data_IF_412973945342
#
_entry.id   IF_412973945342
#
_cell.length_a   1.000
_cell.length_b   1.000
_cell.length_c   1.000
_cell.angle_alpha   90.00
_cell.angle_beta   90.00
_cell.angle_gamma   90.00
#
_symmetry.space_group_name_H-M   'P 1'
#
loop_
_entity.id
_entity.type
_entity.pdbx_description
1 polymer ?
#
# COMPACT_ATOMS: atom_id res chain seq x y z
N UNK A 1 6.47 -28.82 -15.81
CA UNK A 1 6.99 -27.35 -17.30
C UNK A 1 6.43 -26.56 -16.95
N UNK A 2 5.02 -26.44 -16.68
CA UNK A 2 4.12 -25.20 -16.60
C UNK A 2 3.95 -24.55 -15.03
N UNK A 3 4.18 -25.33 -14.26
CA UNK A 3 4.16 -24.93 -12.91
C UNK A 3 5.45 -24.08 -12.64
N UNK A 4 6.59 -25.18 -13.05
CA UNK A 4 7.83 -23.95 -12.85
C UNK A 4 7.92 -22.56 -13.53
N UNK A 5 7.15 -22.66 -14.68
CA UNK A 5 7.14 -21.08 -15.83
C UNK A 5 5.95 -20.45 -15.27
N UNK A 6 5.08 -21.15 -14.08
CA UNK A 6 4.50 -20.14 -13.32
C UNK A 6 5.21 -19.31 -12.30
N UNK A 7 6.05 -20.42 -11.18
CA UNK A 7 6.69 -19.93 -10.48
C UNK A 7 7.56 -18.88 -11.48
N UNK A 8 8.25 -18.91 -12.18
CA UNK A 8 9.21 -17.95 -12.68
C UNK A 8 8.75 -16.82 -12.94
N UNK A 9 7.65 -16.52 -13.93
CA UNK A 9 7.01 -16.02 -14.25
C UNK A 9 6.38 -14.81 -13.02
N UNK A 10 5.74 -16.01 -11.97
CA UNK A 10 5.62 -15.01 -10.81
C UNK A 10 6.52 -13.84 -10.00
N UNK A 11 7.54 -14.72 -10.02
CA UNK A 11 8.86 -13.79 -8.97
C UNK A 11 9.42 -12.47 -10.06
N UNK A 12 9.56 -13.04 -11.35
CA UNK A 12 10.77 -12.51 -12.13
C UNK A 12 9.72 -11.66 -12.79
N UNK A 13 8.40 -11.22 -13.28
CA UNK A 13 8.03 -10.80 -14.61
C UNK A 13 6.87 -9.99 -14.12
N UNK A 14 6.14 -10.24 -12.93
CA UNK A 14 4.47 -10.22 -12.37
C UNK A 14 4.87 -9.26 -11.45
N UNK A 15 6.17 -9.04 -10.46
CA UNK A 15 6.41 -8.93 -9.44
C UNK A 15 6.78 -7.17 -9.24
N UNK A 16 5.24 -7.22 -7.99
CA UNK A 16 5.90 -5.13 -8.19
C UNK A 16 6.96 -4.84 -7.90
N UNK A 17 7.65 -5.67 -7.28
CA UNK A 17 8.79 -4.63 -6.66
C UNK A 17 10.22 -5.20 -7.67
N UNK A 18 10.14 -6.17 -8.86
CA UNK A 18 11.23 -6.34 -9.55
C UNK A 18 11.38 -5.98 -11.17
N UNK A 19 9.84 -5.96 -11.48
CA UNK A 19 8.85 -5.68 -12.67
C UNK A 19 8.47 -4.18 -12.95
N UNK A 20 7.64 -3.77 -11.78
CA UNK A 20 6.66 -2.25 -11.71
C UNK A 20 8.08 -1.12 -10.88
N UNK A 21 8.88 -1.47 -10.14
CA UNK A 21 9.86 -0.37 -9.32
C UNK A 21 8.79 -0.15 -8.26
N UNK A 22 7.44 -0.44 -7.47
CA UNK A 22 6.64 0.22 -7.00
C UNK A 22 7.22 -0.56 -5.94
N UNK A 23 6.90 0.71 -4.77
CA UNK A 23 6.88 0.49 -3.31
C UNK A 23 8.75 0.52 -2.44
N UNK A 24 9.51 0.46 -3.52
CA UNK A 24 11.04 0.92 -2.69
C UNK A 24 11.59 1.16 -1.62
N UNK A 25 11.01 2.77 -1.58
CA UNK A 25 10.68 3.77 -0.21
C UNK A 25 10.87 3.35 1.11
N UNK A 26 9.61 1.69 1.17
CA UNK A 26 10.14 1.18 2.90
C UNK A 26 11.19 0.71 2.55
N UNK A 27 11.19 -0.30 1.41
CA UNK A 27 12.27 -1.03 1.50
C UNK A 27 13.54 -0.55 1.95
N UNK A 28 14.12 0.02 1.03
CA UNK A 28 15.46 0.89 1.53
C UNK A 28 15.32 1.57 2.86
N UNK A 29 14.70 1.54 3.73
CA UNK A 29 14.50 2.50 4.69
C UNK A 29 14.51 1.16 6.22
N UNK A 30 14.02 -0.04 5.75
CA UNK A 30 13.89 -0.78 6.79
C UNK A 30 14.06 -2.54 6.97
N UNK A 31 15.16 -2.35 5.46
CA UNK A 31 15.96 -3.35 5.35
C UNK A 31 16.83 -4.50 6.00
N UNK A 32 17.16 -3.22 7.32
CA UNK A 32 18.61 -3.38 8.18
C UNK A 32 17.98 -4.75 9.23
N UNK A 33 16.78 -4.34 9.67
CA UNK A 33 16.39 -5.43 10.78
C UNK A 33 15.11 -6.42 9.90
N UNK A 34 15.14 -7.40 10.26
CA UNK A 34 13.81 -8.60 10.17
C UNK A 34 12.59 -8.01 10.91
N UNK A 35 12.62 -8.03 11.88
CA UNK A 35 11.68 -8.03 13.03
C UNK A 35 10.63 -6.40 12.49
N UNK A 36 11.92 -5.35 12.27
CA UNK A 36 10.73 -4.21 11.71
C UNK A 36 10.04 -4.56 10.18
N UNK A 37 10.87 -4.88 9.44
CA UNK A 37 10.38 -5.23 7.90
C UNK A 37 8.68 -6.36 7.81
N UNK A 38 8.84 -6.86 8.75
CA UNK A 38 7.69 -8.03 8.74
C UNK A 38 6.72 -6.72 9.09
N UNK A 39 6.63 -6.23 10.32
CA UNK A 39 5.94 -5.14 11.21
C UNK A 39 5.21 -4.59 10.12
N UNK A 40 6.18 -3.76 9.22
CA UNK A 40 6.01 -2.90 8.27
C UNK A 40 5.19 -3.50 7.30
N UNK A 41 5.63 -4.93 6.47
CA UNK A 41 5.10 -5.45 5.46
C UNK A 41 3.73 -5.88 5.43
N UNK A 42 3.07 -6.14 7.28
CA UNK A 42 2.03 -6.60 7.82
C UNK A 42 0.82 -5.54 7.33
N UNK A 43 1.94 -3.87 8.40
CA UNK A 43 0.82 -2.67 7.93
C UNK A 43 0.63 -2.37 6.83
N UNK A 44 1.52 -2.65 5.91
CA UNK A 44 0.72 -1.86 4.22
C UNK A 44 0.35 -2.76 3.66
N UNK A 45 0.37 -4.20 4.03
CA UNK A 45 -0.82 -5.34 3.90
C UNK A 45 -2.14 -4.88 3.59
N UNK A 46 -2.00 -4.64 5.33
CA UNK A 46 -3.55 -4.43 5.85
C UNK A 46 -3.75 -2.80 4.99
N UNK A 47 -3.38 -1.85 5.22
CA UNK A 47 -3.55 -0.53 4.47
C UNK A 47 -4.37 -0.86 3.29
N UNK A 48 -3.43 -1.45 2.20
CA UNK A 48 -3.25 -1.33 0.73
C UNK A 48 -4.83 -2.47 0.36
N UNK A 49 -5.05 -3.73 1.55
CA UNK A 49 -6.40 -4.52 1.24
C UNK A 49 -7.58 -3.45 1.48
N UNK A 50 -7.59 -2.45 2.61
CA UNK A 50 -8.49 -2.22 2.91
C UNK A 50 -8.88 -0.46 2.15
N UNK A 51 -7.68 0.00 1.49
CA UNK A 51 -7.70 0.71 0.81
C UNK A 51 -8.15 0.77 -0.90
N UNK A 52 -7.80 -0.60 -1.13
CA UNK A 52 -8.45 -1.47 -2.29
C UNK A 52 -9.93 -1.17 -2.08
N UNK A 53 -10.70 -1.82 -1.42
CA UNK A 53 -11.87 -1.62 -1.18
C UNK A 53 -12.49 -0.53 -1.22
N UNK A 54 -12.00 0.32 -0.20
CA UNK A 54 -12.90 2.10 -0.27
C UNK A 54 -12.27 2.69 -1.61
N UNK A 55 -11.56 2.44 -2.24
CA UNK A 55 -11.31 3.35 -3.54
C UNK A 55 -12.42 2.52 -4.12
N UNK A 56 -12.41 1.75 -4.49
CA UNK A 56 -13.46 1.10 -5.35
C UNK A 56 -14.96 1.39 -5.02
N UNK A 57 -15.00 1.57 -3.94
CA UNK A 57 -16.36 1.71 -3.73
C UNK A 57 -16.44 3.50 -3.99
N UNK A 58 -15.80 4.18 -3.67
CA UNK A 58 -15.81 5.87 -3.92
C UNK A 58 -15.47 6.40 -5.92
N UNK A 59 -15.22 4.95 -6.06
CA UNK A 59 -14.93 5.24 -7.89
C UNK A 59 -16.41 5.08 -8.59
N UNK A 60 -17.06 3.88 -8.03
CA UNK A 60 -18.09 3.39 -8.32
C UNK A 60 -19.39 4.80 -8.23
N UNK A 61 -19.70 5.01 -6.70
CA UNK A 61 -20.02 5.37 -6.06
C UNK A 61 -19.92 7.10 -6.40
N UNK A 62 -19.41 7.61 -6.45
CA UNK A 62 -18.41 9.15 -6.45
C UNK A 62 -17.81 10.00 -7.71
N UNK A 63 -17.22 8.91 -8.02
CA UNK A 63 -16.53 9.73 -9.19
C UNK A 63 -17.25 9.58 -10.41
N UNK A 64 -18.00 8.12 -10.93
CA UNK A 64 -18.70 7.81 -12.31
C UNK A 64 -19.72 8.86 -12.07
N UNK A 65 -20.53 8.66 -11.13
CA UNK A 65 -22.23 9.65 -11.39
C UNK A 65 -21.41 11.14 -11.43
N UNK A 66 -20.82 11.91 -11.07
CA UNK A 66 -20.07 13.34 -10.89
C UNK A 66 -18.96 13.51 -11.84
N UNK A 67 -19.08 12.58 -13.10
CA UNK A 67 -18.21 12.98 -13.79
C UNK A 67 -16.50 13.04 -14.08
N UNK A 68 -16.11 12.87 -12.24
CA UNK A 68 -15.10 13.55 -12.16
C UNK A 68 -13.66 12.90 -12.14
N UNK A 69 -13.76 12.46 -13.20
CA UNK A 69 -12.16 11.31 -13.20
C UNK A 69 -10.92 12.42 -12.81
N UNK A 70 -10.67 13.39 -13.09
CA UNK A 70 -9.85 14.00 -12.91
C UNK A 70 -8.99 14.00 -11.94
N UNK A 71 -10.08 14.09 -10.38
CA UNK A 71 -9.71 14.26 -8.91
C UNK A 71 -9.44 12.82 -8.73
N UNK A 72 -9.07 11.66 -9.11
CA UNK A 72 -9.41 10.62 -8.88
C UNK A 72 -8.12 9.72 -7.85
N UNK A 73 -7.00 10.54 -8.16
CA UNK A 73 -5.75 10.38 -7.93
C UNK A 73 -5.64 11.54 -6.30
N UNK A 74 -6.43 12.44 -6.06
CA UNK A 74 -6.44 13.29 -4.90
C UNK A 74 -7.41 12.44 -4.11
N UNK A 75 -8.61 12.42 -4.26
CA UNK A 75 -9.36 11.17 -3.89
C UNK A 75 -8.95 10.33 -2.76
N UNK A 76 -8.07 9.32 -3.96
CA UNK A 76 -7.26 8.09 -3.26
C UNK A 76 -6.23 8.72 -2.10
N UNK A 77 -5.33 9.50 -2.14
CA UNK A 77 -4.47 9.86 -1.53
C UNK A 77 -5.13 10.01 -0.46
N UNK A 78 -6.21 10.69 -0.09
CA UNK A 78 -6.78 11.45 0.83
C UNK A 78 -7.37 10.17 1.75
N UNK A 79 -8.27 9.29 1.15
CA UNK A 79 -8.62 7.73 1.33
C UNK A 79 -7.35 7.34 2.28
N UNK A 80 -6.26 7.21 1.59
CA UNK A 80 -5.35 6.11 2.28
C UNK A 80 -4.66 7.08 3.21
N UNK A 81 -4.83 8.38 3.53
CA UNK A 81 -3.94 9.51 4.11
C UNK A 81 -5.02 8.90 5.85
N UNK A 82 -6.25 9.08 5.61
CA UNK A 82 -7.25 8.83 6.59
C UNK A 82 -7.00 7.51 7.34
N UNK A 83 -6.38 6.42 6.47
CA UNK A 83 -6.83 5.26 6.58
C UNK A 83 -5.10 4.61 7.56
N UNK A 84 -4.41 5.15 6.81
CA UNK A 84 -2.77 5.16 7.51
C UNK A 84 -3.21 6.05 9.35
N UNK A 85 -3.49 7.34 9.00
CA UNK A 85 -3.59 8.03 10.46
C UNK A 85 -4.38 7.10 11.73
N UNK A 86 -5.82 6.48 11.08
CA UNK A 86 -6.27 5.25 11.67
C UNK A 86 -5.14 4.36 12.44
N UNK A 87 -4.08 3.92 11.13
CA UNK A 87 -3.49 2.90 11.86
C UNK A 87 -2.72 2.67 12.75
N UNK A 88 -1.67 4.79 12.83
CA UNK A 88 -0.87 5.24 13.56
C UNK A 88 -1.61 5.31 15.06
N UNK A 89 -2.79 5.61 15.14
CA UNK A 89 -3.62 5.12 16.38
C UNK A 89 -3.07 4.12 17.29
N UNK A 90 -4.03 3.11 15.99
CA UNK A 90 -3.87 1.19 16.80
C UNK A 90 -2.35 1.21 17.19
N UNK A 91 -1.47 1.42 15.98
CA UNK A 91 0.43 1.12 16.64
C UNK A 91 0.59 1.38 17.70
N UNK A 92 0.31 2.60 17.67
CA UNK A 92 0.78 3.64 19.31
C UNK A 92 0.10 2.52 20.66
N UNK A 93 -0.95 2.02 20.10
CA UNK A 93 -1.95 1.52 21.22
C UNK A 93 -1.48 -0.02 21.67
N UNK A 94 -1.10 -0.67 20.83
CA UNK A 94 -0.80 -2.39 20.62
C UNK A 94 0.20 -2.63 20.89
N UNK A 95 1.50 -2.01 20.23
CA UNK A 95 2.84 -2.08 19.90
C UNK A 95 3.54 -1.00 20.42
N UNK A 96 4.26 -0.25 21.22
CA UNK A 96 4.71 0.77 21.66
C UNK A 96 6.37 0.63 21.21
N UNK A 97 6.92 -0.66 21.16
CA UNK A 97 7.97 -1.26 20.43
C UNK A 97 8.34 -0.78 19.25
N UNK A 98 6.91 -1.73 18.72
CA UNK A 98 7.03 -1.29 16.88
C UNK A 98 6.55 0.31 16.56
N UNK A 99 6.21 1.13 17.46
CA UNK A 99 5.99 2.17 16.81
C UNK A 99 7.53 3.62 17.30
N UNK A 100 8.00 2.71 18.01
CA UNK A 100 9.28 3.74 18.13
C UNK A 100 9.91 3.37 16.93
N UNK A 101 10.10 2.09 16.83
CA UNK A 101 10.83 1.79 15.61
C UNK A 101 10.33 1.82 14.24
N UNK A 102 8.99 2.47 14.09
CA UNK A 102 8.32 2.56 12.86
C UNK A 102 8.06 4.27 12.73
N UNK A 103 7.76 5.00 13.59
CA UNK A 103 6.85 6.42 13.62
C UNK A 103 7.84 7.26 12.71
N UNK A 104 9.13 6.84 12.42
CA UNK A 104 9.27 8.08 11.07
C UNK A 104 8.72 7.42 9.85
N UNK A 105 8.58 6.32 9.60
CA UNK A 105 8.13 5.65 8.47
C UNK A 105 6.72 5.41 7.93
N UNK A 106 5.95 5.34 8.72
CA UNK A 106 4.57 5.71 9.09
C UNK A 106 4.07 6.90 8.26
N UNK A 107 4.60 7.76 7.75
CA UNK A 107 3.63 8.94 6.99
C UNK A 107 4.45 8.25 5.57
N UNK A 108 5.84 7.20 5.68
CA UNK A 108 6.03 6.72 4.02
C UNK A 108 4.84 5.39 3.61
N UNK A 109 3.84 5.44 4.63
CA UNK A 109 3.31 4.35 3.76
C UNK A 109 1.78 5.33 2.93
N UNK A 110 1.50 6.64 3.24
CA UNK A 110 0.33 7.06 2.85
C UNK A 110 1.06 7.59 1.26
N UNK A 111 2.49 8.04 1.13
CA UNK A 111 3.39 8.20 -0.02
C UNK A 111 3.65 7.13 -1.37
N UNK A 112 3.44 5.67 -0.18
CA UNK A 112 3.86 4.26 -1.55
C UNK A 112 3.50 4.55 -2.52
N UNK A 113 4.29 4.44 -3.56
CA UNK A 113 4.11 4.32 -4.54
C UNK A 113 3.21 3.08 -5.07
N UNK A 114 3.12 1.40 -4.64
CA UNK A 114 2.74 0.26 -4.46
C UNK A 114 1.25 0.68 -4.39
N UNK A 115 0.72 1.53 -2.84
CA UNK A 115 -0.70 1.10 -2.35
C UNK A 115 -1.03 2.23 -3.77
N UNK A 116 -1.32 3.23 -3.84
CA UNK A 116 -1.64 3.99 -5.30
C UNK A 116 -1.91 3.10 -6.55
N UNK A 117 -0.24 2.50 -6.73
CA UNK A 117 -0.73 1.70 -7.92
C UNK A 117 -1.76 0.63 -8.26
N UNK A 118 -1.48 -0.14 -7.09
CA UNK A 118 -2.48 -1.61 -6.86
C UNK A 118 -4.60 -0.38 -7.06
N UNK A 119 -4.20 0.41 -6.26
CA UNK A 119 -5.85 1.22 -6.31
C UNK A 119 -5.98 1.66 -7.82
N UNK A 120 -5.31 2.10 -8.63
CA UNK A 120 -5.70 2.72 -9.75
C UNK A 120 -5.76 1.18 -10.54
N UNK A 121 -5.12 0.23 -10.33
CA UNK A 121 -4.72 -0.95 -11.33
C UNK A 121 -6.13 -1.74 -11.12
N UNK A 122 -7.20 -1.64 -9.77
CA UNK A 122 -7.92 -2.71 -9.37
C UNK A 122 -9.07 -1.74 -10.20
N UNK A 123 -8.94 -0.63 -10.63
CA UNK A 123 -10.39 0.24 -11.03
C UNK A 123 -10.50 0.31 -12.62
N UNK A 124 -9.17 0.18 -13.40
CA UNK A 124 -8.73 0.44 -14.82
C UNK A 124 -9.11 -1.19 -14.99
#
# INVERSE_FOLDING_TARGET
MEYLLIFISAIFVNNIVLSQFLGICPFLGVSKKVDTAIGMGGAIAFVLTLATIITWCVQKYVLDPFGLQYLQTLAFILVIAALVQMVEIILKKVSPALYQALGIFLPLITTNCAVLGVAILVIQ
#
